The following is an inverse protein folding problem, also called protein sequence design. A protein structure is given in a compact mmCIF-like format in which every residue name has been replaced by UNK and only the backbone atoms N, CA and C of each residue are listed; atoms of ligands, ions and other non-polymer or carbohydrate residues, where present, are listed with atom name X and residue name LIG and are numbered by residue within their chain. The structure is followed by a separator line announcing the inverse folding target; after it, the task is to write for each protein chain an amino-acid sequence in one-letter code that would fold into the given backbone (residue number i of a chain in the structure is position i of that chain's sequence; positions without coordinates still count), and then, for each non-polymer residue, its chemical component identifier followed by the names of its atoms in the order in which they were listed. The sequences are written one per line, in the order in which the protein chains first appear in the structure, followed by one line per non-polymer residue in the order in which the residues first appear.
data_IF_135772018458
#
_entry.id   IF_135772018458
#
_cell.length_a   1.000
_cell.length_b   1.000
_cell.length_c   1.000
_cell.angle_alpha   90.00
_cell.angle_beta   90.00
_cell.angle_gamma   90.00
#
_symmetry.space_group_name_H-M   'P 1'
#
loop_
_entity.id
_entity.type
_entity.pdbx_description
1 polymer ?
#
# COMPACT_ATOMS: atom_id res chain seq x y z
N UNK A 1 10.52 1.14 26.09
CA UNK A 1 9.73 0.21 24.88
C UNK A 1 10.31 -0.85 25.19
N UNK A 2 9.40 -2.53 24.67
CA UNK A 2 9.91 -3.32 24.69
C UNK A 2 10.71 -3.90 23.53
N UNK A 3 12.11 -4.09 23.98
CA UNK A 3 13.06 -5.03 23.13
C UNK A 3 13.36 -5.92 22.94
N UNK A 4 13.71 -6.80 21.71
CA UNK A 4 14.21 -7.86 21.37
C UNK A 4 15.72 -8.35 20.61
N UNK A 5 15.78 -9.37 20.95
CA UNK A 5 17.26 -10.07 20.67
C UNK A 5 16.85 -10.68 19.66
N UNK A 6 17.46 -11.07 18.48
CA UNK A 6 17.31 -11.85 17.64
C UNK A 6 16.93 -13.64 18.14
N UNK A 7 17.07 -14.12 19.11
CA UNK A 7 16.87 -15.38 19.65
C UNK A 7 15.28 -14.97 20.33
N UNK A 8 14.63 -13.37 20.78
CA UNK A 8 13.45 -14.05 21.16
C UNK A 8 12.82 -13.34 20.03
N UNK A 9 13.20 -12.95 18.84
CA UNK A 9 12.34 -12.62 17.44
C UNK A 9 12.16 -14.16 16.97
N UNK A 10 13.35 -15.10 16.58
CA UNK A 10 13.08 -16.25 16.37
C UNK A 10 12.30 -17.36 17.46
N UNK A 11 12.34 -17.33 18.55
CA UNK A 11 11.62 -17.90 19.78
C UNK A 11 9.88 -17.60 19.44
N UNK A 12 9.57 -16.54 19.00
CA UNK A 12 8.36 -15.41 19.32
C UNK A 12 7.34 -15.82 18.15
N UNK A 13 8.44 -15.74 16.90
CA UNK A 13 7.53 -15.66 15.99
C UNK A 13 8.18 -17.24 14.35
N UNK A 14 8.98 -17.44 14.85
CA UNK A 14 9.26 -18.51 14.48
C UNK A 14 10.25 -18.25 13.37
N UNK A 15 10.64 -17.18 13.06
CA UNK A 15 11.57 -17.32 11.57
C UNK A 15 12.99 -17.17 12.42
N UNK A 16 13.42 -17.85 11.70
CA UNK A 16 15.18 -18.45 11.85
C UNK A 16 15.88 -16.77 11.71
N UNK A 17 17.26 -16.84 11.95
CA UNK A 17 17.42 -15.96 12.07
C UNK A 17 18.31 -15.43 11.28
N UNK A 18 18.47 -16.03 10.18
CA UNK A 18 19.22 -15.96 8.96
C UNK A 18 17.94 -15.57 7.89
N UNK A 19 16.84 -15.68 7.73
CA UNK A 19 15.56 -15.06 7.43
C UNK A 19 15.91 -13.61 8.10
N UNK A 20 15.25 -13.10 9.36
CA UNK A 20 16.01 -12.26 9.74
C UNK A 20 16.59 -11.31 9.24
N UNK A 21 17.55 -11.85 8.95
CA UNK A 21 18.74 -11.36 8.03
C UNK A 21 18.28 -10.23 6.60
N UNK A 22 18.49 -11.57 6.05
CA UNK A 22 17.60 -11.54 4.60
C UNK A 22 16.68 -10.30 4.64
N UNK A 23 15.23 -10.43 5.65
CA UNK A 23 14.45 -9.03 5.55
C UNK A 23 14.59 -7.55 5.80
N UNK A 24 16.02 -7.58 6.74
CA UNK A 24 16.58 -6.52 6.43
C UNK A 24 17.30 -5.85 5.69
N UNK A 25 18.06 -7.07 4.57
CA UNK A 25 19.16 -6.49 3.38
C UNK A 25 17.56 -6.52 2.58
N UNK A 26 16.17 -6.82 2.04
CA UNK A 26 15.24 -6.46 1.64
C UNK A 26 14.25 -5.09 1.50
N UNK A 27 14.85 -4.56 2.77
CA UNK A 27 14.09 -3.54 3.34
C UNK A 27 12.55 -3.99 3.84
N UNK A 28 11.93 -5.12 4.12
CA UNK A 28 10.93 -5.57 4.69
C UNK A 28 11.01 -4.53 6.06
N UNK A 29 11.88 -5.11 6.92
CA UNK A 29 12.07 -4.40 8.01
C UNK A 29 13.28 -3.47 8.47
N UNK A 30 12.96 -2.63 9.29
CA UNK A 30 14.00 -1.08 9.93
C UNK A 30 15.26 -1.82 9.72
N UNK A 31 16.66 -0.97 9.54
CA UNK A 31 17.64 -0.91 9.58
C UNK A 31 18.10 -0.68 10.91
N UNK A 32 18.57 -1.37 11.68
CA UNK A 32 19.17 -1.67 13.02
C UNK A 32 20.59 -1.60 12.95
N UNK A 33 21.43 -0.33 13.77
CA UNK A 33 22.88 -0.36 13.68
C UNK A 33 23.52 -1.31 13.78
N UNK A 34 24.92 -1.79 14.58
CA UNK A 34 25.42 -2.65 15.07
C UNK A 34 24.77 -4.23 14.85
N UNK A 35 25.17 -4.80 13.83
CA UNK A 35 25.09 -6.36 14.06
C UNK A 35 25.79 -7.06 14.74
N UNK A 36 25.45 -7.81 15.81
CA UNK A 36 25.73 -8.77 17.13
C UNK A 36 24.80 -9.45 18.06
N UNK A 37 25.85 -10.24 18.81
CA UNK A 37 24.36 -10.97 19.39
C UNK A 37 23.84 -10.34 20.80
N UNK A 38 24.68 -9.52 20.87
CA UNK A 38 24.02 -8.08 22.04
C UNK A 38 22.85 -7.19 20.46
N UNK A 39 22.87 -7.03 20.26
CA UNK A 39 21.51 -6.08 19.05
C UNK A 39 20.40 -6.31 19.99
N UNK A 40 19.53 -5.18 19.46
CA UNK A 40 18.43 -5.20 20.25
C UNK A 40 17.59 -4.47 19.56
N UNK A 41 15.88 -5.16 19.42
CA UNK A 41 15.60 -4.75 17.77
C UNK A 41 14.50 -4.66 18.28
N UNK A 42 13.28 -3.10 18.13
CA UNK A 42 12.43 -2.31 18.67
C UNK A 42 10.98 -3.40 18.35
N UNK A 43 10.05 -3.22 19.24
CA UNK A 43 8.70 -4.01 18.85
C UNK A 43 8.54 -4.21 17.72
N UNK A 44 8.62 -2.79 16.55
CA UNK A 44 7.97 -3.14 15.29
C UNK A 44 8.50 -3.93 14.28
N UNK A 45 9.73 -4.61 14.94
CA UNK A 45 10.17 -5.66 14.11
C UNK A 45 9.22 -6.92 14.21
N UNK A 46 9.23 -7.17 15.38
CA UNK A 46 8.44 -8.32 15.80
C UNK A 46 6.80 -7.98 15.13
N UNK A 47 6.19 -6.94 14.99
CA UNK A 47 4.73 -6.56 14.81
C UNK A 47 5.37 -6.63 13.13
N UNK A 48 6.00 -6.59 12.61
CA UNK A 48 6.35 -6.88 11.00
C UNK A 48 6.60 -8.00 10.66
N UNK A 49 7.02 -8.98 11.51
CA UNK A 49 7.79 -10.36 11.18
C UNK A 49 6.25 -11.16 11.06
N UNK A 50 5.24 -10.68 12.53
CA UNK A 50 4.01 -11.43 12.96
C UNK A 50 3.16 -11.07 11.67
N UNK A 51 3.38 -9.92 11.05
CA UNK A 51 2.27 -9.78 9.99
C UNK A 51 2.93 -10.51 8.77
N UNK A 52 4.06 -10.60 8.53
CA UNK A 52 4.55 -11.35 7.03
C UNK A 52 4.07 -12.95 7.44
N UNK A 53 4.27 -13.01 8.82
CA UNK A 53 3.50 -14.98 8.53
C UNK A 53 2.37 -15.20 8.47
N UNK A 54 1.61 -14.40 9.06
CA UNK A 54 -0.26 -13.92 8.81
C UNK A 54 -0.30 -13.60 7.39
N UNK A 55 0.33 -13.15 6.74
CA UNK A 55 0.43 -12.99 5.30
C UNK A 55 0.11 -14.39 4.68
N UNK A 56 1.19 -14.83 5.29
CA UNK A 56 1.65 -16.62 4.34
C UNK A 56 0.73 -17.58 4.81
N UNK A 57 0.13 -17.22 6.13
CA UNK A 57 -0.69 -17.83 6.27
C UNK A 57 -2.10 -17.95 5.72
N UNK A 58 -2.20 -16.63 5.35
CA UNK A 58 -3.65 -16.40 4.60
C UNK A 58 -3.72 -16.80 3.35
N UNK A 59 -2.21 -16.81 2.82
CA UNK A 59 -1.81 -17.29 1.19
C UNK A 59 -2.46 -18.76 0.75
N UNK A 60 -1.86 -19.57 1.88
CA UNK A 60 -1.82 -21.02 1.96
C UNK A 60 -3.30 -21.62 2.59
N UNK A 61 -4.02 -20.47 3.09
CA UNK A 61 -5.54 -21.02 3.25
C UNK A 61 -6.23 -20.19 1.75
N UNK A 62 -5.80 -19.64 1.26
CA UNK A 62 -6.33 -18.89 0.12
C UNK A 62 -7.55 -17.92 0.35
N UNK A 63 -7.37 -17.10 1.18
CA UNK A 63 -7.53 -16.19 1.43
C UNK A 63 -6.97 -14.67 0.46
N UNK A 64 -5.65 -14.89 0.17
CA UNK A 64 -5.18 -14.21 -0.54
C UNK A 64 -4.66 -14.14 -1.60
N UNK A 65 -4.23 -14.04 -2.24
CA UNK A 65 -3.38 -14.46 -3.42
C UNK A 65 -2.13 -14.12 -3.19
N UNK A 66 -1.06 -15.20 -3.62
CA UNK A 66 0.25 -15.08 -3.70
C UNK A 66 0.68 -13.52 -4.00
N UNK A 67 1.21 -13.18 -2.63
CA UNK A 67 1.84 -11.89 -2.90
C UNK A 67 3.35 -11.76 -2.92
N UNK A 68 4.21 -11.01 -2.85
CA UNK A 68 5.58 -11.59 -3.42
C UNK A 68 6.03 -10.29 -1.90
N UNK A 69 7.42 -10.53 -1.86
CA UNK A 69 8.22 -9.43 -0.48
C UNK A 69 8.29 -7.95 -0.98
N UNK A 70 8.21 -8.07 -2.46
CA UNK A 70 7.81 -6.25 -2.86
C UNK A 70 6.88 -5.82 -2.51
N UNK A 71 5.89 -6.53 -2.84
CA UNK A 71 4.29 -5.79 -2.65
C UNK A 71 4.47 -5.46 -0.36
N UNK A 72 4.81 -6.99 -0.14
CA UNK A 72 4.52 -7.02 1.39
C UNK A 72 5.67 -5.39 1.67
N UNK A 73 6.42 -5.19 1.20
CA UNK A 73 7.34 -3.76 1.37
C UNK A 73 6.35 -2.25 1.18
N UNK A 74 5.85 -2.27 0.36
CA UNK A 74 5.13 -1.43 -0.27
C UNK A 74 3.68 -1.65 0.45
N UNK A 75 3.38 -2.53 1.04
CA UNK A 75 2.28 -1.99 2.30
C UNK A 75 2.98 -1.79 3.44
N UNK A 76 3.98 -2.06 3.79
CA UNK A 76 4.94 -1.29 5.29
C UNK A 76 4.85 0.11 4.85
N UNK A 77 5.46 0.79 3.44
CA UNK A 77 5.28 2.19 3.31
C UNK A 77 4.15 2.90 3.63
N UNK A 78 3.25 2.14 3.25
CA UNK A 78 1.27 2.75 3.04
C UNK A 78 0.91 2.88 4.72
N UNK A 79 1.20 1.29 4.78
CA UNK A 79 -0.11 1.02 6.43
C UNK A 79 0.67 1.61 7.46
N UNK A 80 0.26 2.67 8.63
CA UNK A 80 0.50 2.85 9.62
C UNK A 80 1.06 1.78 10.84
N UNK A 81 2.37 1.81 11.26
CA UNK A 81 2.78 0.81 12.10
C UNK A 81 1.55 0.27 13.25
N UNK A 82 0.42 0.98 13.69
CA UNK A 82 -0.26 0.92 14.28
C UNK A 82 -1.41 -0.25 14.26
N UNK A 83 -1.52 -0.20 12.66
CA UNK A 83 -2.35 -0.94 11.62
C UNK A 83 -1.73 -2.32 11.89
N UNK A 84 -0.71 -2.43 11.11
CA UNK A 84 0.51 -3.60 11.42
C UNK A 84 0.74 -4.34 12.64
N UNK A 85 0.95 -3.47 13.64
CA UNK A 85 0.50 -4.27 15.15
C UNK A 85 -0.89 -4.62 15.51
N UNK A 86 -1.75 -4.45 14.70
CA UNK A 86 -3.65 -4.81 15.38
C UNK A 86 -3.59 -6.34 14.41
N UNK A 87 -2.85 -6.25 13.05
CA UNK A 87 -2.83 -7.33 12.24
C UNK A 87 -2.35 -8.61 13.08
N UNK A 88 -0.39 -8.45 13.83
CA UNK A 88 0.02 -9.13 14.50
C UNK A 88 -0.17 -9.82 15.35
N UNK A 89 -1.19 -9.17 15.96
CA UNK A 89 -2.20 -9.58 17.66
C UNK A 89 -2.80 -10.46 17.17
N UNK A 90 -3.67 -10.55 15.41
CA UNK A 90 -4.81 -10.91 15.53
C UNK A 90 -6.14 -10.25 15.66
N UNK A 91 -5.73 -9.45 16.10
CA UNK A 91 -7.00 -8.20 16.01
C UNK A 91 -7.77 -7.95 14.50
N UNK A 92 -7.20 -7.79 13.65
CA UNK A 92 -7.52 -7.62 12.41
C UNK A 92 -7.19 -8.91 11.46
N UNK A 93 -8.03 -9.54 10.98
CA UNK A 93 -7.66 -10.33 9.71
C UNK A 93 -6.47 -9.86 8.82
N UNK A 94 -6.18 -10.98 7.76
CA UNK A 94 -5.78 -10.12 6.51
C UNK A 94 -6.49 -10.51 5.53
N UNK A 95 -7.00 -9.37 5.22
CA UNK A 95 -8.08 -9.38 3.76
C UNK A 95 -6.59 -8.49 2.62
N UNK A 96 -7.62 -9.26 1.46
CA UNK A 96 -6.76 -8.93 -0.27
C UNK A 96 -6.29 -7.55 -0.19
N UNK A 97 -7.67 -6.79 0.71
CA UNK A 97 -7.36 -5.58 0.13
C UNK A 97 -6.41 -4.67 0.73
N UNK A 98 -6.43 -5.47 1.63
CA UNK A 98 -5.03 -4.50 2.79
C UNK A 98 -3.47 -5.10 2.29
N UNK A 99 -3.32 -6.18 1.51
CA UNK A 99 -2.31 -6.63 0.68
C UNK A 99 -2.42 -6.19 -0.90
N UNK A 100 -3.29 -5.70 -1.18
CA UNK A 100 -3.05 -5.74 -2.84
C UNK A 100 -2.77 -3.95 -3.14
N UNK A 101 -2.05 -3.65 -4.29
CA UNK A 101 -2.07 -2.53 -4.56
C UNK A 101 -3.39 -1.58 -4.31
N UNK A 102 -3.25 -0.08 -4.13
CA UNK A 102 -4.41 0.58 -3.83
C UNK A 102 -5.75 1.10 -4.65
N UNK A 103 -6.28 -0.35 -5.27
CA UNK A 103 -8.07 -0.17 -5.41
C UNK A 103 -8.54 0.63 -3.73
N UNK A 104 -8.36 1.73 -4.16
CA UNK A 104 -9.24 3.02 -3.62
C UNK A 104 -9.82 2.55 -1.93
N UNK A 105 -9.50 1.44 -1.07
CA UNK A 105 -10.33 1.10 0.00
C UNK A 105 -9.73 2.08 1.06
N UNK A 106 -8.01 2.12 1.02
CA UNK A 106 -7.94 3.43 1.96
C UNK A 106 -8.15 4.58 2.07
N UNK A 107 -9.33 4.95 1.27
CA UNK A 107 -10.19 6.16 1.15
C UNK A 107 -11.88 6.07 1.78
N UNK A 108 -12.07 5.05 2.29
CA UNK A 108 -13.24 4.86 2.87
C UNK A 108 -13.26 5.83 4.28
N UNK A 109 -14.31 6.65 4.33
CA UNK A 109 -14.78 8.00 5.35
C UNK A 109 -14.78 7.03 6.63
N UNK A 110 -14.78 5.95 6.85
CA UNK A 110 -15.19 5.27 8.05
C UNK A 110 -13.91 4.84 9.06
N UNK A 111 -12.45 4.44 7.89
CA UNK A 111 -11.46 4.10 8.51
C UNK A 111 -10.33 4.94 8.92
N UNK A 112 -10.84 6.29 8.60
CA UNK A 112 -10.40 7.66 8.94
C UNK A 112 -10.47 8.01 9.85
N UNK A 113 -12.22 7.98 10.16
CA UNK A 113 -12.84 8.23 11.57
C UNK A 113 -12.65 7.33 12.42
N UNK A 114 -12.48 5.95 12.41
CA UNK A 114 -11.40 5.31 13.27
C UNK A 114 -10.24 5.59 14.04
N UNK A 115 -9.38 5.85 12.57
CA UNK A 115 -8.06 5.88 13.58
C UNK A 115 -8.22 7.30 13.95
N UNK A 116 -8.52 8.53 13.39
CA UNK A 116 -8.72 9.54 13.90
C UNK A 116 -9.09 9.68 15.56
N UNK A 117 -10.05 8.76 15.76
CA UNK A 117 -10.66 8.60 17.02
C UNK A 117 -10.00 7.87 17.95
N UNK A 118 -9.14 6.74 17.79
CA UNK A 118 -8.56 6.40 18.50
C UNK A 118 -7.15 7.40 18.39
N UNK A 119 -6.50 7.83 17.36
CA UNK A 119 -5.41 9.15 18.15
C UNK A 119 -5.79 9.96 18.99
N UNK A 120 -6.72 10.61 18.66
CA UNK A 120 -7.32 11.11 20.12
C UNK A 120 -7.93 11.00 21.35
N UNK A 121 -8.57 9.66 21.60
CA UNK A 121 -7.95 9.01 22.42
C UNK A 121 -6.74 8.47 22.95
N UNK A 122 -5.98 8.29 22.46
CA UNK A 122 -4.81 8.28 22.76
C UNK A 122 -4.15 9.32 23.49
N UNK A 123 -4.29 10.45 22.64
CA UNK A 123 -3.98 11.72 23.04
C UNK A 123 -4.46 12.15 24.45
N UNK A 124 -6.21 12.39 24.77
CA UNK A 124 -6.70 12.08 25.38
C UNK A 124 -6.50 11.35 26.96
N UNK A 125 -5.85 10.33 26.46
CA UNK A 125 -4.96 9.64 27.94
C UNK A 125 -4.01 10.11 28.13
N UNK A 126 -2.90 10.99 27.45
CA UNK A 126 -1.59 11.34 27.73
C UNK A 126 -1.47 12.29 27.83
N UNK A 127 -2.91 13.07 27.86
CA UNK A 127 -3.18 14.59 27.92
C UNK A 127 -3.71 14.89 29.25
N UNK A 128 -4.44 13.82 30.17
CA UNK A 128 -5.12 13.55 31.46
C UNK A 128 -4.22 14.24 32.53
N UNK A 129 -3.84 15.31 32.70
CA UNK A 129 -3.09 16.25 33.49
C UNK A 129 -3.35 15.23 34.99
N UNK A 130 -2.42 14.36 35.93
CA UNK A 130 -2.19 14.49 36.96
C UNK A 130 -3.30 15.14 37.55
N UNK A 131 -4.68 14.94 38.20
CA UNK A 131 -5.44 15.63 39.09
C UNK A 131 -4.96 15.15 40.48
N UNK A 132 -3.66 15.79 40.95
CA UNK A 132 -3.25 14.90 41.98
C UNK A 132 -4.04 15.21 43.17
N UNK A 133 -3.88 13.67 44.04
CA UNK A 133 -4.43 13.99 45.62
C UNK A 133 -3.60 14.74 46.09
N UNK A 134 -4.95 15.51 47.39
CA UNK A 134 -4.49 16.61 48.16
C UNK A 134 -3.62 16.11 49.10
N UNK A 135 -2.25 16.51 49.50
CA UNK A 135 -1.51 16.82 50.14
C UNK A 135 -1.35 16.73 51.49
N UNK A 136 -1.27 15.27 52.46
CA UNK A 136 -1.29 15.71 53.73
C UNK A 136 0.45 14.62 54.35
N UNK A 137 1.44 15.16 54.73
CA UNK A 137 2.27 14.36 55.43
C UNK A 137 3.59 13.82 55.65
N UNK A 138 4.81 14.84 55.85
CA UNK A 138 5.81 13.56 56.19
C UNK A 138 6.40 13.42 55.19
N UNK A 139 8.28 13.20 55.10
CA UNK A 139 8.62 13.96 56.18
C UNK A 139 10.29 14.18 55.66
N UNK A 140 10.90 15.34 56.02
CA UNK A 140 12.46 15.84 55.45
C UNK A 140 13.01 14.60 55.74
N UNK A 141 13.70 14.06 54.50
CA UNK A 141 15.43 12.85 54.79
C UNK A 141 16.50 13.66 53.90
N UNK A 142 17.32 13.42 54.13
CA UNK A 142 18.53 14.08 53.98
C UNK A 142 19.12 13.74 53.08
N UNK A 143 20.00 14.52 52.30
CA UNK A 143 20.89 13.89 50.93
C UNK A 143 21.89 13.11 51.51
N UNK A 144 22.67 12.03 50.84
CA UNK A 144 24.10 11.39 51.38
C UNK A 144 24.29 10.38 50.86
N UNK A 145 25.55 10.23 49.48
CA UNK A 145 26.14 9.20 49.46
C UNK A 145 25.60 8.38 48.01
N UNK A 146 26.58 8.01 47.07
CA UNK A 146 27.48 8.68 46.56
C UNK A 146 27.49 7.89 45.53
N UNK A 147 27.93 8.58 44.03
CA UNK A 147 28.12 7.58 42.85
C UNK A 147 28.66 6.49 42.42
N UNK A 148 27.77 5.42 42.33
CA UNK A 148 28.22 4.03 41.83
C UNK A 148 28.71 3.96 40.76
N UNK A 149 29.95 4.35 40.17
CA UNK A 149 30.85 3.99 38.96
C UNK A 149 30.70 2.70 38.89
N UNK A 150 30.03 2.37 37.79
CA UNK A 150 29.53 1.34 37.24
C UNK A 150 30.46 0.91 36.61
N UNK A 151 31.41 -0.10 36.96
CA UNK A 151 32.83 -0.33 37.03
C UNK A 151 32.45 -1.82 35.64
N UNK A 152 32.53 -1.69 34.25
CA UNK A 152 32.36 -2.96 33.44
C UNK A 152 33.72 -3.48 33.25
N UNK A 153 33.32 -4.93 33.97
CA UNK A 153 34.11 -5.72 34.65
C UNK A 153 34.50 -6.13 33.24
N UNK A 154 36.18 -5.78 32.80
CA UNK A 154 36.97 -6.89 32.03
C UNK A 154 37.28 -8.00 31.84
N UNK A 155 36.29 -8.99 32.22
CA UNK A 155 36.63 -10.54 32.11
C UNK A 155 36.01 -10.72 31.12
N UNK A 156 37.03 -11.03 30.00
CA UNK A 156 37.30 -12.65 30.02
C UNK A 156 37.76 -13.42 28.55
N UNK A 157 38.99 -12.31 28.55
CA UNK A 157 39.52 -12.83 27.69
C UNK A 157 40.43 -14.48 27.73
N UNK A 158 39.86 -15.11 27.65
CA UNK A 158 40.06 -17.06 27.88
C UNK A 158 41.14 -17.34 26.08
N UNK A 159 41.86 -17.49 26.08
CA UNK A 159 43.17 -18.69 25.32
C UNK A 159 42.74 -19.44 25.09
N UNK A 160 41.78 -19.70 23.82
CA UNK A 160 41.52 -20.66 22.76
C UNK A 160 42.95 -21.33 22.41
N UNK A 161 43.61 -22.18 23.16
CA UNK A 161 44.44 -22.80 22.47
C UNK A 161 43.86 -23.58 22.11
N UNK A 162 44.61 -24.69 20.82
CA UNK A 162 44.26 -25.53 20.43
C UNK A 162 43.10 -25.96 19.39
N UNK A 163 43.40 -25.81 17.83
CA UNK A 163 43.12 -26.40 16.59
C UNK A 163 43.57 -26.76 15.62
N UNK A 164 45.09 -26.66 15.53
CA UNK A 164 45.78 -27.09 13.82
C UNK A 164 45.17 -28.27 13.52
N UNK A 165 44.20 -27.38 12.49
CA UNK A 165 43.93 -28.56 11.25
C UNK A 165 44.68 -28.50 10.09
N UNK A 166 45.54 -28.93 9.50
CA UNK A 166 46.14 -28.95 8.22
C UNK A 166 45.33 -28.46 6.87
N UNK A 167 45.93 -27.32 6.49
CA UNK A 167 45.54 -27.06 5.34
C UNK A 167 46.11 -28.13 4.07
N UNK A 168 44.44 -28.43 3.70
CA UNK A 168 44.44 -29.17 2.55
C UNK A 168 44.56 -28.31 1.27
N UNK A 169 45.26 -28.58 0.21
CA UNK A 169 45.39 -27.68 -0.88
C UNK A 169 44.69 -28.27 -1.75
N UNK A 170 43.47 -26.99 -1.67
CA UNK A 170 41.87 -27.15 -2.66
C UNK A 170 43.21 -26.77 -4.04
N UNK A 171 42.49 -26.99 -5.43
CA UNK A 171 43.15 -26.94 -6.46
C UNK A 171 42.77 -25.36 -6.84
N UNK A 172 43.45 -24.89 -7.57
CA UNK A 172 43.78 -23.54 -8.72
C UNK A 172 42.60 -23.62 -9.21
N UNK A 173 41.69 -22.56 -9.11
CA UNK A 173 40.90 -22.85 -9.81
C UNK A 173 41.21 -21.19 -11.03
N UNK A 174 41.53 -21.50 -12.24
CA UNK A 174 41.80 -21.52 -13.41
C UNK A 174 41.02 -20.33 -13.18
N UNK A 175 41.77 -19.10 -13.83
CA UNK A 175 41.53 -17.60 -14.14
C UNK A 175 40.74 -17.85 -15.30
N UNK A 176 39.31 -17.44 -15.71
CA UNK A 176 38.52 -17.99 -16.69
C UNK A 176 38.90 -16.01 -17.51
N UNK A 177 39.24 -16.25 -18.57
CA UNK A 177 39.75 -14.82 -19.45
C UNK A 177 38.06 -14.23 -19.19
N UNK A 178 38.23 -12.85 -18.97
CA UNK A 178 36.71 -12.26 -18.82
C UNK A 178 36.41 -11.96 -20.31
N UNK A 179 34.65 -11.35 -20.95
CA UNK A 179 34.13 -11.76 -21.90
C UNK A 179 34.49 -10.34 -22.52
N UNK A 180 34.73 -10.57 -23.83
CA UNK A 180 35.41 -9.13 -24.69
C UNK A 180 34.46 -8.04 -24.68
N UNK A 181 34.87 -6.70 -24.23
CA UNK A 181 34.20 -5.78 -24.01
C UNK A 181 33.41 -5.65 -25.49
N UNK A 182 31.79 -5.46 -25.31
CA UNK A 182 31.31 -5.09 -25.89
C UNK A 182 31.36 -3.74 -26.90
N UNK A 183 31.95 -3.14 -27.70
CA UNK A 183 31.96 -2.02 -28.17
C UNK A 183 31.02 -1.00 -28.17
N UNK A 184 30.49 0.04 -27.73
CA UNK A 184 29.34 0.61 -28.14
C UNK A 184 29.30 1.42 -29.52
N UNK A 185 28.12 0.15 -29.79
CA UNK A 185 27.39 0.63 -31.37
C UNK A 185 26.99 2.32 -31.11
N UNK A 186 27.57 3.49 -32.36
CA UNK A 186 27.51 4.96 -32.52
C UNK A 186 25.86 5.16 -32.58
N UNK A 187 25.08 5.64 -32.02
CA UNK A 187 24.08 6.35 -31.53
C UNK A 187 23.96 7.07 -33.14
N UNK A 188 23.65 6.28 -34.00
CA UNK A 188 22.64 7.04 -35.56
C UNK A 188 21.84 8.78 -34.98
N UNK A 189 22.55 9.49 -35.02
CA UNK A 189 21.92 10.99 -35.46
C UNK A 189 21.09 10.62 -36.31
N UNK A 190 19.13 10.49 -36.19
CA UNK A 190 18.46 10.86 -37.37
C UNK A 190 17.99 12.15 -37.31
N UNK A 191 17.39 12.92 -37.97
CA UNK A 191 16.94 14.24 -38.58
C UNK A 191 15.85 14.71 -37.79
N UNK A 192 15.57 15.73 -37.13
CA UNK A 192 14.97 16.88 -38.00
C UNK A 192 13.96 16.77 -38.17
N UNK A 193 12.69 18.11 -38.04
CA UNK A 193 11.33 18.83 -38.27
C UNK A 193 10.47 18.12 -38.53
N UNK A 194 9.51 18.43 -37.50
CA UNK A 194 8.31 18.78 -38.36
C UNK A 194 7.51 19.03 -37.21
N UNK A 195 7.32 20.48 -37.08
CA UNK A 195 6.13 20.83 -36.19
C UNK A 195 5.10 20.88 -37.11
N UNK A 196 3.76 20.35 -37.14
CA UNK A 196 2.78 21.08 -37.55
C UNK A 196 1.53 22.27 -37.23
N UNK A 197 1.48 23.28 -37.86
CA UNK A 197 1.01 24.18 -38.44
C UNK A 197 -0.78 24.13 -37.25
N UNK A 198 -0.88 25.41 -36.59
CA UNK A 198 -1.45 25.84 -35.68
C UNK A 198 -2.52 26.56 -36.27
N UNK A 199 -3.60 25.64 -36.67
CA UNK A 199 -4.72 26.00 -37.59
C UNK A 199 -5.69 26.95 -36.99
N UNK A 200 -5.79 28.36 -37.19
CA UNK A 200 -6.50 29.20 -36.98
C UNK A 200 -8.37 29.18 -36.95
N UNK A 201 -8.51 29.82 -35.75
CA UNK A 201 -10.50 29.75 -35.66
C UNK A 201 -11.04 29.13 -36.46
N UNK A 202 -13.29 29.42 -35.80
CA UNK A 202 -13.19 30.78 -35.38
C UNK A 202 -14.24 31.05 -34.35
N UNK A 203 -14.54 32.06 -34.32
CA UNK A 203 -15.55 32.77 -33.36
C UNK A 203 -16.74 32.71 -33.37
N UNK A 204 -17.73 32.83 -32.73
CA UNK A 204 -19.06 33.63 -32.32
C UNK A 204 -19.87 32.81 -32.98
N UNK A 205 -21.01 32.63 -31.93
CA UNK A 205 -22.36 32.99 -32.54
C UNK A 205 -23.15 32.60 -30.76
N UNK A 206 -23.39 33.53 -30.24
CA UNK A 206 -24.48 33.52 -29.67
C UNK A 206 -25.50 34.62 -30.41
N UNK A 207 -26.52 35.23 -29.43
CA UNK A 207 -27.53 34.38 -28.96
C UNK A 207 -29.22 34.12 -29.70
N UNK A 208 -30.03 33.61 -28.81
CA UNK A 208 -31.41 33.54 -29.11
C UNK A 208 -32.32 33.33 -28.22
N UNK A 209 -32.79 34.21 -27.47
CA UNK A 209 -34.50 34.34 -27.17
C UNK A 209 -35.28 33.49 -26.62
N UNK A 210 -35.61 34.15 -24.92
CA UNK A 210 -36.88 33.61 -24.51
C UNK A 210 -38.06 33.71 -25.17
N UNK A 211 -39.05 32.66 -24.61
CA UNK A 211 -40.15 32.54 -25.21
C UNK A 211 -40.96 31.90 -23.57
N UNK A 212 -42.60 32.42 -23.90
CA UNK A 212 -42.39 33.04 -22.37
C UNK A 212 -42.91 31.33 -21.57
N UNK A 213 -42.90 31.83 -20.31
CA UNK A 213 -43.59 30.43 -19.16
C UNK A 213 -45.20 30.43 -19.63
N UNK A 214 -45.80 29.63 -19.93
CA UNK A 214 -47.35 29.27 -19.40
C UNK A 214 -47.54 28.51 -17.96
N UNK A 215 -48.00 29.33 -17.34
CA UNK A 215 -48.80 28.82 -16.12
C UNK A 215 -49.60 27.98 -16.13
N UNK A 216 -49.21 26.79 -15.65
CA UNK A 216 -50.09 25.60 -15.47
C UNK A 216 -50.36 25.37 -13.95
N UNK A 217 -51.59 25.58 -14.14
CA UNK A 217 -52.14 25.49 -12.27
C UNK A 217 -51.88 23.54 -12.12
N UNK A 218 -51.48 24.15 -10.43
CA UNK A 218 -51.22 22.63 -10.23
C UNK A 218 -51.69 22.38 -9.40
N UNK A 219 -52.22 21.09 -9.05
CA UNK A 219 -54.02 21.14 -7.95
C UNK A 219 -53.00 20.56 -6.76
N UNK A 220 -53.45 20.40 -5.45
CA UNK A 220 -52.90 20.62 -4.16
C UNK A 220 -52.24 18.96 -3.77
N UNK A 221 -51.23 18.89 -3.72
CA UNK A 221 -50.24 18.77 -2.42
C UNK A 221 -51.26 17.13 -2.24
N UNK A 222 -51.26 15.97 -2.82
CA UNK A 222 -51.53 14.89 -2.03
C UNK A 222 -49.48 13.88 -1.92
N UNK A 223 -49.31 13.74 -0.61
CA UNK A 223 -48.65 13.12 -0.06
C UNK A 223 -47.40 12.08 -0.99
N UNK A 224 -46.20 13.90 -0.91
CA UNK A 224 -44.84 12.60 -1.40
C UNK A 224 -44.36 11.53 -0.48
N UNK A 225 -45.02 10.28 -1.12
CA UNK A 225 -44.34 9.05 -0.76
C UNK A 225 -43.06 9.25 -1.01
N UNK A 226 -42.15 8.62 -0.37
CA UNK A 226 -40.51 8.61 -0.68
C UNK A 226 -40.18 7.94 -1.48
N UNK A 227 -39.86 8.82 -2.99
CA UNK A 227 -39.64 7.65 -4.00
C UNK A 227 -38.78 7.01 -3.95
N UNK A 228 -38.81 5.99 -3.94
CA UNK A 228 -37.61 4.91 -3.55
C UNK A 228 -36.35 5.20 -4.57
N UNK A 229 -35.56 4.46 -3.85
CA UNK A 229 -34.17 4.46 -3.31
C UNK A 229 -33.60 3.11 -4.82
N UNK A 230 -34.88 2.59 -4.93
CA UNK A 230 -34.58 1.51 -5.93
C UNK A 230 -34.24 1.42 -7.34
N UNK A 231 -34.16 2.94 -7.92
CA UNK A 231 -33.70 3.51 -9.28
C UNK A 231 -31.72 3.32 -9.07
N UNK A 232 -31.30 3.39 -7.90
CA UNK A 232 -29.61 3.33 -8.01
C UNK A 232 -29.16 1.83 -7.91
N UNK A 233 -29.63 1.06 -7.94
CA UNK A 233 -29.42 -0.09 -7.70
C UNK A 233 -29.51 -1.05 -8.94
N UNK A 234 -30.55 -0.53 -10.18
CA UNK A 234 -30.53 -1.07 -11.41
C UNK A 234 -29.36 -0.62 -12.18
N UNK A 235 -29.28 0.61 -12.07
CA UNK A 235 -27.76 1.35 -12.41
C UNK A 235 -26.52 0.57 -12.30
N UNK A 236 -26.14 0.47 -11.19
CA UNK A 236 -25.07 -0.03 -10.69
C UNK A 236 -24.88 -1.57 -11.24
N UNK A 237 -26.31 -2.51 -11.02
CA UNK A 237 -26.05 -3.77 -11.36
C UNK A 237 -25.61 -3.80 -13.08
N UNK A 238 -26.30 -2.32 -13.61
CA UNK A 238 -26.09 -2.16 -15.32
C UNK A 238 -24.65 -2.06 -15.33
N UNK A 239 -24.45 -1.28 -14.52
CA UNK A 239 -22.87 -0.55 -14.83
C UNK A 239 -21.94 -2.41 -14.41
N UNK A 240 -22.03 -2.70 -13.45
CA UNK A 240 -21.41 -3.60 -13.26
C UNK A 240 -21.06 -4.80 -14.25
N UNK A 241 -22.46 -5.43 -14.92
CA UNK A 241 -22.27 -5.74 -15.83
C UNK A 241 -21.79 -5.22 -17.55
N UNK A 242 -21.67 -3.60 -17.29
CA UNK A 242 -21.19 -3.49 -18.75
C UNK A 242 -19.71 -3.32 -18.97
N UNK A 243 -19.03 -3.37 -17.26
CA UNK A 243 -17.29 -3.65 -16.71
C UNK A 243 -16.95 -5.13 -16.77
N UNK A 244 -17.80 -6.25 -16.42
CA UNK A 244 -17.64 -7.55 -17.14
C UNK A 244 -17.70 -7.59 -17.99
N UNK A 245 -18.52 -6.90 -19.15
CA UNK A 245 -18.91 -7.05 -20.70
C UNK A 245 -17.05 -6.78 -21.48
N UNK A 246 -16.43 -5.25 -20.68
CA UNK A 246 -15.35 -4.79 -21.00
C UNK A 246 -14.07 -5.84 -20.85
N UNK A 247 -14.87 -6.09 -19.96
CA UNK A 247 -13.24 -7.33 -19.17
C UNK A 247 -13.25 -8.34 -19.74
N UNK A 248 -14.39 -9.04 -20.19
CA UNK A 248 -14.24 -10.13 -21.17
C UNK A 248 -13.69 -9.95 -22.54
N UNK A 249 -14.26 -8.73 -23.08
CA UNK A 249 -13.73 -8.42 -24.59
C UNK A 249 -12.09 -8.23 -24.80
N UNK A 250 -11.31 -7.49 -23.30
CA UNK A 250 -10.28 -7.14 -23.50
C UNK A 250 -9.26 -8.57 -23.20
N UNK A 251 -9.84 -9.59 -22.44
CA UNK A 251 -9.23 -11.01 -22.16
C UNK A 251 -8.90 -11.68 -23.19
N UNK A 252 -10.32 -11.37 -23.91
CA UNK A 252 -10.60 -12.76 -25.49
C UNK A 252 -9.41 -11.77 -26.25
N UNK A 253 -9.59 -10.64 -26.47
CA UNK A 253 -8.77 -9.87 -27.34
C UNK A 253 -6.97 -9.80 -27.27
N UNK A 254 -7.02 -9.79 -25.93
CA UNK A 254 -5.50 -10.38 -25.96
C UNK A 254 -4.71 -11.71 -25.58
N UNK A 255 -5.92 -12.63 -25.60
CA UNK A 255 -6.31 -13.87 -26.38
C UNK A 255 -5.48 -14.64 -27.43
N UNK A 256 -6.79 -13.64 -28.36
CA UNK A 256 -6.65 -13.57 -30.01
C UNK A 256 -5.28 -12.79 -30.86
N UNK A 257 -5.27 -12.10 -30.66
CA UNK A 257 -3.84 -11.01 -30.94
C UNK A 257 -2.79 -10.63 -30.00
N UNK A 258 -1.88 -11.50 -29.72
CA UNK A 258 -0.80 -10.82 -28.89
C UNK A 258 -0.31 -9.56 -29.20
N UNK A 259 -0.38 -9.57 -30.17
CA UNK A 259 0.30 -7.23 -30.93
C UNK A 259 -0.95 -6.57 -30.01
N UNK A 260 -2.24 -6.53 -29.65
CA UNK A 260 -3.27 -6.42 -28.85
C UNK A 260 -2.46 -5.66 -27.53
N UNK A 261 -1.81 -6.73 -27.36
CA UNK A 261 -1.40 -6.15 -25.80
C UNK A 261 -0.57 -5.07 -25.25
N UNK A 262 -0.49 -4.46 -26.20
CA UNK A 262 0.66 -3.30 -26.32
C UNK A 262 -0.89 -1.81 -26.79
N UNK A 263 -1.66 -1.87 -26.89
CA UNK A 263 -2.72 -0.69 -26.90
C UNK A 263 -3.74 -0.64 -25.78
N UNK A 264 -3.51 0.55 -25.25
CA UNK A 264 -3.93 1.25 -24.67
C UNK A 264 -4.87 1.97 -24.88
N UNK A 265 -6.44 2.02 -24.30
CA UNK A 265 -7.27 2.95 -24.57
C UNK A 265 -7.73 3.47 -23.09
N UNK A 266 -7.62 4.73 -23.19
CA UNK A 266 -8.22 5.70 -22.64
C UNK A 266 -9.53 6.14 -22.10
N UNK A 267 -10.09 6.49 -21.47
CA UNK A 267 -11.65 6.83 -21.18
C UNK A 267 -11.49 7.60 -20.21
N UNK A 268 -12.22 9.10 -20.66
CA UNK A 268 -12.02 9.70 -19.48
C UNK A 268 -13.46 10.24 -19.32
N UNK A 269 -13.79 9.35 -18.07
CA UNK A 269 -14.90 9.85 -17.20
C UNK A 269 -15.26 10.87 -16.42
N UNK A 270 -14.19 11.39 -16.04
CA UNK A 270 -14.35 12.94 -15.64
C UNK A 270 -12.73 13.34 -15.33
N UNK A 271 -12.59 14.64 -14.80
CA UNK A 271 -11.50 15.44 -14.94
C UNK A 271 -10.72 14.35 -13.61
N UNK A 272 -10.96 14.01 -13.20
CA UNK A 272 -10.28 13.37 -11.99
C UNK A 272 -10.37 11.87 -12.13
N UNK A 273 -11.03 11.73 -13.03
CA UNK A 273 -11.11 10.06 -13.13
C UNK A 273 -10.75 9.55 -14.65
N UNK A 274 -10.00 8.80 -15.02
CA UNK A 274 -9.76 8.31 -16.29
C UNK A 274 -9.47 7.03 -15.90
N UNK A 275 -10.59 5.48 -16.82
CA UNK A 275 -10.70 4.59 -16.75
C UNK A 275 -9.72 4.64 -18.13
N UNK A 276 -8.86 3.20 -18.07
CA UNK A 276 -7.62 2.51 -18.91
C UNK A 276 -8.05 1.34 -19.03
N UNK A 277 -8.19 0.43 -20.48
CA UNK A 277 -8.53 -0.53 -20.49
C UNK A 277 -7.43 -0.80 -21.75
N UNK A 278 -7.01 -2.50 -21.71
CA UNK A 278 -6.00 -2.99 -22.28
C UNK A 278 -6.46 -3.90 -23.36
N UNK A 279 -5.98 -4.25 -24.50
CA UNK A 279 -6.61 -4.33 -25.51
C UNK A 279 -7.92 -4.36 -26.18
N UNK A 280 -8.60 -3.38 -26.18
CA UNK A 280 -9.80 -2.61 -26.75
C UNK A 280 -9.39 -2.03 -27.81
N UNK A 281 -10.15 -2.62 -28.93
CA UNK A 281 -9.65 -2.05 -30.48
C UNK A 281 -11.35 -1.30 -30.45
N UNK A 282 -11.17 -0.46 -31.88
CA UNK A 282 -11.84 0.96 -32.33
C UNK A 282 -13.68 -0.43 -32.47
N UNK A 283 -13.39 -1.39 -32.79
CA UNK A 283 -14.51 -2.27 -32.69
C UNK A 283 -15.66 -2.32 -31.44
N UNK A 284 -15.15 -2.05 -30.30
CA UNK A 284 -15.71 -2.23 -28.61
C UNK A 284 -16.05 -0.51 -28.41
N UNK A 285 -15.46 0.32 -29.26
CA UNK A 285 -15.88 2.13 -28.93
C UNK A 285 -17.05 2.28 -28.75
N UNK A 286 -18.47 1.08 -28.60
CA UNK A 286 -20.20 1.64 -28.42
C UNK A 286 -19.49 0.91 -27.02
N UNK A 287 -19.05 -0.12 -26.63
CA UNK A 287 -19.06 -0.70 -25.13
C UNK A 287 -18.64 0.40 -24.30
N UNK A 288 -17.47 1.15 -24.56
CA UNK A 288 -16.37 1.91 -23.82
C UNK A 288 -17.29 2.84 -23.75
N UNK A 289 -18.46 3.70 -24.52
CA UNK A 289 -18.52 4.45 -24.31
C UNK A 289 -20.21 4.46 -23.09
N UNK A 290 -20.34 3.21 -23.32
CA UNK A 290 -21.72 2.75 -22.30
C UNK A 290 -20.89 2.90 -20.78
N UNK A 291 -19.97 2.15 -20.80
CA UNK A 291 -19.28 1.89 -19.65
C UNK A 291 -19.08 3.63 -19.10
N UNK A 292 -18.46 4.63 -19.91
CA UNK A 292 -18.17 5.81 -19.42
C UNK A 292 -19.21 6.30 -19.17
N UNK A 293 -20.73 6.39 -19.84
CA UNK A 293 -21.62 7.21 -19.34
C UNK A 293 -22.88 6.78 -18.28
N UNK A 294 -22.22 5.18 -18.05
CA UNK A 294 -23.06 4.61 -16.70
C UNK A 294 -21.93 5.30 -15.35
N UNK A 295 -20.42 5.07 -15.93
CA UNK A 295 -20.36 5.42 -14.59
C UNK A 295 -20.37 7.27 -14.34
N UNK A 296 -20.37 7.63 -15.59
CA UNK A 296 -20.88 9.12 -14.95
C UNK A 296 -22.27 9.03 -14.37
N UNK A 297 -23.15 8.53 -14.60
CA UNK A 297 -23.97 8.67 -14.20
C UNK A 297 -24.49 8.22 -12.28
N UNK A 298 -23.44 7.20 -12.20
CA UNK A 298 -23.10 6.99 -10.73
C UNK A 298 -22.33 7.28 -9.98
N UNK A 299 -21.74 8.23 -10.32
CA UNK A 299 -20.85 9.59 -9.94
C UNK A 299 -21.21 10.85 -9.29
N UNK A 300 -21.77 10.84 -10.66
CA UNK A 300 -22.94 12.53 -10.23
C UNK A 300 -24.17 11.88 -9.55
N UNK A 301 -24.84 11.01 -9.34
CA UNK A 301 -25.78 10.68 -8.19
C UNK A 301 -25.29 11.04 -6.79
N UNK A 302 -24.15 10.48 -6.72
CA UNK A 302 -23.55 10.70 -5.22
C UNK A 302 -23.08 11.78 -4.43
N UNK A 303 -23.15 12.98 -5.32
CA UNK A 303 -22.99 14.23 -4.84
C UNK A 303 -24.05 15.08 -4.67
#
# INVERSE_FOLDING_TARGET
MPSYTARELERETGVDRRTIAYYVQEGLLPRVGRRGRRTRYPKLFRDRLLFIQRVRDAEEEGHVSAVSLKDIRKVFERVPPALIARVADGRIAVTPELVSEPSTAFRTPGMRRAMLRERWEGEERAMSPMRGPPALDAPLFSPGAPAEHEDWGEDDAGPREGDMVAHDEGPAYSRMPGPPAEEPEPYASGPSDAEPPLEEAPRRSAPRRRAPQREVDVPPVYSRLPERHESGAAEELALASDLRRLEEVARRRIKESPRSRDTWTRIDVSPHLVLSARGIGEEDVALVERVRRAMKRVIWRGR
#
